data_IF_427287575723
#
_entry.id   IF_427287575723
#
_cell.length_a   1.000
_cell.length_b   1.000
_cell.length_c   1.000
_cell.angle_alpha   90.00
_cell.angle_beta   90.00
_cell.angle_gamma   90.00
#
_symmetry.space_group_name_H-M   'P 1'
#
loop_
_entity.id
_entity.type
_entity.pdbx_description
1 polymer ?
#
# COMPACT_ATOMS: atom_id res chain seq x y z
N UNK A 1 -13.13 17.58 32.50
CA UNK A 1 -13.03 18.55 31.35
C UNK A 1 -11.60 19.23 30.85
N UNK A 2 -11.52 20.07 32.21
CA UNK A 2 -10.11 20.48 31.62
C UNK A 2 -8.89 19.83 31.62
N UNK A 3 -8.78 19.45 32.97
CA UNK A 3 -7.40 17.82 32.40
C UNK A 3 -7.05 17.64 31.66
N UNK A 4 -8.34 17.16 30.61
CA UNK A 4 -8.62 16.51 29.87
C UNK A 4 -7.82 17.20 28.56
N UNK A 5 -8.65 18.28 28.37
CA UNK A 5 -8.28 19.15 27.49
C UNK A 5 -6.36 19.68 27.60
N UNK A 6 -6.01 20.17 28.89
CA UNK A 6 -4.86 20.31 29.25
C UNK A 6 -3.82 18.50 28.67
N UNK A 7 -4.08 17.72 28.80
CA UNK A 7 -3.51 16.55 28.14
C UNK A 7 -3.94 16.51 26.71
N UNK A 8 -4.62 16.86 25.96
CA UNK A 8 -4.87 17.19 24.48
C UNK A 8 -3.95 17.85 23.85
N UNK A 9 -3.48 19.11 24.68
CA UNK A 9 -3.24 20.32 24.76
C UNK A 9 -1.46 19.72 24.17
N UNK A 10 -1.00 18.93 25.40
CA UNK A 10 0.34 18.42 25.59
C UNK A 10 0.66 17.23 24.54
N UNK A 11 -0.16 16.48 23.82
CA UNK A 11 0.12 15.55 22.60
C UNK A 11 -0.52 15.88 21.72
N UNK A 12 -0.62 17.23 21.20
CA UNK A 12 -1.24 18.07 19.91
C UNK A 12 -0.18 18.31 19.26
N UNK A 13 0.93 18.71 19.80
CA UNK A 13 2.00 18.31 18.23
C UNK A 13 2.57 16.92 18.15
N UNK A 14 2.52 15.86 19.05
CA UNK A 14 2.85 14.42 18.61
C UNK A 14 1.33 14.31 17.45
N UNK A 15 0.64 14.24 17.83
CA UNK A 15 -1.03 13.91 16.91
C UNK A 15 -0.82 14.60 15.32
N UNK A 16 -0.35 15.94 15.33
CA UNK A 16 -0.16 16.81 14.38
C UNK A 16 0.92 15.62 13.49
N UNK A 17 2.00 15.86 14.25
CA UNK A 17 3.08 14.94 13.42
C UNK A 17 2.85 12.97 12.93
N UNK A 18 2.30 13.27 13.66
CA UNK A 18 1.26 11.24 13.16
C UNK A 18 -0.09 11.57 11.91
N UNK A 19 -0.24 13.13 12.08
CA UNK A 19 -1.50 13.46 10.97
C UNK A 19 -0.29 13.00 9.77
N UNK A 20 0.83 13.92 10.01
CA UNK A 20 1.62 14.44 8.90
C UNK A 20 2.21 13.18 7.95
N UNK A 21 2.55 12.58 8.62
CA UNK A 21 3.35 11.24 8.41
C UNK A 21 2.46 10.46 7.48
N UNK A 22 1.36 10.32 8.21
CA UNK A 22 -0.43 9.95 7.34
C UNK A 22 -0.54 10.17 5.98
N UNK A 23 -0.54 11.38 5.65
CA UNK A 23 -0.34 12.12 4.83
C UNK A 23 0.38 12.10 3.86
N UNK A 24 1.78 12.12 4.31
CA UNK A 24 3.15 11.93 3.41
C UNK A 24 3.30 10.50 2.97
N UNK A 25 3.00 9.48 3.61
CA UNK A 25 2.78 8.20 3.10
C UNK A 25 1.97 7.47 2.49
N UNK A 26 1.12 8.12 2.79
CA UNK A 26 -0.33 8.15 1.34
C UNK A 26 -0.24 8.75 0.26
N UNK A 27 0.39 9.98 -0.14
CA UNK A 27 0.80 10.67 -0.70
C UNK A 27 1.91 9.88 -1.91
N UNK A 28 3.01 9.30 -1.13
CA UNK A 28 4.06 8.41 -1.26
C UNK A 28 3.34 7.29 -2.08
N UNK A 29 2.35 6.34 -1.59
CA UNK A 29 2.15 5.62 -1.68
C UNK A 29 0.96 5.54 -2.84
N UNK A 30 0.74 6.02 -2.83
CA UNK A 30 -0.57 5.96 -4.03
C UNK A 30 -0.03 6.68 -5.55
N UNK A 31 1.13 7.68 -4.90
CA UNK A 31 2.11 8.22 -6.34
C UNK A 31 2.78 6.84 -6.67
N UNK A 32 3.11 6.13 -6.09
CA UNK A 32 3.97 4.77 -6.92
C UNK A 32 3.03 3.81 -7.06
N UNK A 33 2.13 3.44 -6.21
CA UNK A 33 1.11 2.22 -6.41
C UNK A 33 0.40 2.46 -7.86
N UNK A 34 -0.02 3.65 -8.33
CA UNK A 34 -0.84 3.54 -9.31
C UNK A 34 -0.10 3.60 -10.93
N UNK A 35 0.81 4.41 -10.74
CA UNK A 35 1.74 3.67 -12.18
C UNK A 35 2.35 2.11 -12.17
N UNK A 36 2.29 1.97 -11.02
CA UNK A 36 2.86 0.18 -10.71
C UNK A 36 1.10 -0.81 -11.16
N UNK A 37 -0.01 -0.08 -10.73
CA UNK A 37 -0.81 -1.13 -10.86
C UNK A 37 -1.24 -1.07 -12.51
N UNK A 38 -0.91 0.14 -13.20
CA UNK A 38 -0.99 0.39 -14.71
C UNK A 38 -0.32 -0.77 -15.18
N UNK A 39 1.32 -0.32 -14.89
CA UNK A 39 1.79 -1.31 -15.04
C UNK A 39 1.51 -3.26 -15.10
N UNK A 40 1.09 -3.09 -13.87
CA UNK A 40 0.34 -4.74 -14.01
C UNK A 40 -0.54 -5.19 -14.82
N UNK A 41 -1.11 -3.93 -15.03
CA UNK A 41 -2.73 -4.12 -15.84
C UNK A 41 -1.77 -4.65 -17.64
N UNK A 42 -1.13 -3.94 -17.52
CA UNK A 42 -0.44 -3.43 -19.17
C UNK A 42 0.24 -5.20 -19.24
N UNK A 43 1.02 -5.21 -18.33
CA UNK A 43 1.83 -7.21 -17.93
C UNK A 43 1.10 -7.93 -17.97
N UNK A 44 -0.87 -7.96 -17.38
CA UNK A 44 -1.19 -8.92 -17.48
C UNK A 44 -2.09 -8.66 -18.67
N UNK A 45 -1.98 -8.20 -19.67
CA UNK A 45 -2.58 -8.40 -21.28
C UNK A 45 -1.46 -9.07 -21.90
N UNK A 46 -0.22 -9.86 -21.58
CA UNK A 46 0.71 -9.84 -22.24
C UNK A 46 0.61 -12.01 -21.82
N UNK A 47 1.55 -12.35 -22.62
CA UNK A 47 1.72 -13.80 -22.04
C UNK A 47 2.22 -14.13 -20.61
N UNK A 48 2.22 -12.80 -20.07
CA UNK A 48 2.50 -13.27 -18.42
C UNK A 48 1.10 -12.98 -17.76
N UNK A 49 0.05 -13.32 -18.58
CA UNK A 49 -1.27 -12.94 -18.27
C UNK A 49 -1.39 -13.99 -16.14
N UNK A 50 -1.31 -15.49 -16.63
CA UNK A 50 -1.68 -16.12 -14.75
C UNK A 50 -0.17 -16.15 -14.40
N UNK A 51 1.24 -15.54 -14.23
CA UNK A 51 1.72 -15.30 -13.52
C UNK A 51 1.21 -13.87 -12.63
N UNK A 52 1.14 -12.79 -13.02
CA UNK A 52 0.62 -11.70 -12.72
C UNK A 52 -0.80 -11.71 -12.20
N UNK A 53 -1.32 -12.44 -12.91
CA UNK A 53 -2.92 -12.71 -11.98
C UNK A 53 -2.77 -13.41 -10.48
N UNK A 54 -1.72 -14.66 -10.39
CA UNK A 54 -1.37 -15.21 -9.16
C UNK A 54 -0.91 -14.48 -7.83
N UNK A 55 -0.04 -13.45 -8.78
CA UNK A 55 0.90 -12.35 -7.36
C UNK A 55 -0.34 -11.69 -6.96
N UNK A 56 -1.11 -10.75 -8.25
CA UNK A 56 -2.56 -10.35 -7.79
C UNK A 56 -3.11 -10.63 -6.87
N UNK A 57 -3.40 -12.15 -6.98
CA UNK A 57 -4.43 -12.78 -6.10
C UNK A 57 -4.04 -12.96 -4.82
N UNK A 58 -2.24 -13.16 -4.78
CA UNK A 58 -2.12 -13.89 -3.50
C UNK A 58 -2.10 -12.71 -2.68
N UNK A 59 -1.42 -11.03 -3.29
CA UNK A 59 -1.11 -10.05 -2.59
C UNK A 59 -2.24 -9.58 -1.96
N UNK A 60 -3.42 -9.96 -2.33
CA UNK A 60 -4.99 -9.49 -2.11
C UNK A 60 -5.85 -10.53 -0.90
N UNK A 61 -5.32 -11.65 -1.26
CA UNK A 61 -5.52 -12.68 0.08
C UNK A 61 -5.20 -12.31 1.13
N UNK A 62 -3.38 -11.80 1.44
CA UNK A 62 -3.00 -11.37 2.77
C UNK A 62 -3.55 -10.34 3.37
N UNK A 63 -3.67 -10.45 4.53
CA UNK A 63 -3.97 -8.72 5.22
C UNK A 63 -2.56 -8.33 5.12
N UNK A 64 -2.83 -6.50 5.21
CA UNK A 64 -1.66 -6.02 4.72
C UNK A 64 -0.91 -5.29 5.75
N UNK A 65 -1.66 -5.81 6.82
CA UNK A 65 -0.36 -5.97 8.23
C UNK A 65 0.47 -6.99 7.96
N UNK A 66 0.03 -8.30 7.77
CA UNK A 66 0.98 -9.51 7.29
C UNK A 66 2.25 -9.09 6.43
N UNK A 67 1.73 -8.27 5.44
CA UNK A 67 2.72 -7.78 4.36
C UNK A 67 3.72 -6.80 5.10
N UNK A 68 3.15 -6.05 5.79
CA UNK A 68 4.32 -4.90 6.69
C UNK A 68 4.89 -5.81 7.72
N UNK A 69 4.65 -7.16 8.24
CA UNK A 69 5.19 -7.83 9.22
C UNK A 69 6.41 -8.52 8.73
N UNK A 70 6.04 -9.12 7.06
CA UNK A 70 6.90 -9.58 6.36
C UNK A 70 7.97 -8.62 6.21
N UNK A 71 7.63 -7.42 5.81
CA UNK A 71 8.61 -6.94 5.19
C UNK A 71 9.98 -6.05 6.17
N UNK A 72 9.25 -6.11 7.71
CA UNK A 72 10.10 -5.39 8.60
C UNK A 72 10.72 -6.60 9.10
N UNK A 73 10.17 -7.86 9.41
CA UNK A 73 10.91 -8.99 10.29
C UNK A 73 11.41 -9.82 9.60
N UNK A 74 10.89 -10.75 8.50
CA UNK A 74 11.24 -11.33 7.65
C UNK A 74 12.40 -11.09 7.12
N UNK A 75 12.62 -9.87 5.85
CA UNK A 75 13.31 -9.46 5.01
C UNK A 75 14.81 -9.32 5.97
N UNK A 76 15.20 -8.74 7.00
CA UNK A 76 16.25 -8.85 8.18
C UNK A 76 17.05 -10.25 7.76
N UNK A 77 16.29 -11.05 7.87
CA UNK A 77 17.10 -12.83 7.64
C UNK A 77 17.70 -13.21 6.24
N UNK A 78 17.20 -11.97 5.11
CA UNK A 78 18.24 -12.25 4.24
C UNK A 78 18.99 -11.19 3.91
N UNK A 79 19.24 -9.99 5.33
CA UNK A 79 20.13 -9.13 5.11
C UNK A 79 19.54 -7.60 5.15
N UNK A 80 17.81 -8.04 4.70
CA UNK A 80 17.73 -6.20 4.12
C UNK A 80 17.10 -6.09 5.10
N UNK A 81 17.65 -4.87 6.01
CA UNK A 81 16.69 -3.74 7.25
C UNK A 81 16.05 -2.19 6.57
N UNK A 82 14.82 -2.97 6.75
CA UNK A 82 13.54 -1.67 6.59
C UNK A 82 13.83 -0.86 7.83
N UNK A 83 13.62 0.31 7.88
CA UNK A 83 13.04 1.03 8.97
C UNK A 83 11.17 0.88 8.69
N UNK A 84 10.97 0.96 9.56
CA UNK A 84 9.13 1.23 10.11
C UNK A 84 8.39 1.58 9.24
N UNK A 85 9.43 2.85 8.52
CA UNK A 85 8.34 3.81 7.29
C UNK A 85 8.61 2.85 6.47
N UNK A 86 9.98 2.29 6.12
CA UNK A 86 10.14 2.32 4.86
C UNK A 86 9.46 0.90 4.17
N UNK A 87 8.97 -0.11 5.44
CA UNK A 87 8.37 -1.69 5.82
C UNK A 87 7.09 -1.09 5.24
N UNK A 88 6.52 -0.32 6.19
CA UNK A 88 4.98 0.50 5.38
C UNK A 88 4.59 0.83 4.16
N UNK A 89 5.30 1.98 3.43
CA UNK A 89 5.52 2.32 2.36
C UNK A 89 5.95 0.56 1.54
N UNK A 90 7.09 0.14 1.16
CA UNK A 90 6.82 -0.80 0.05
C UNK A 90 5.51 -1.64 0.27
N UNK A 91 5.30 -1.95 1.66
CA UNK A 91 4.27 -3.06 1.95
C UNK A 91 3.00 -2.83 1.64
N UNK A 92 2.58 -1.51 1.72
CA UNK A 92 1.36 -1.11 1.45
C UNK A 92 1.33 -0.43 0.24
N UNK A 93 2.67 0.10 -0.51
CA UNK A 93 2.63 0.21 -1.97
C UNK A 93 2.39 -1.03 -2.94
N UNK A 94 2.83 -2.54 -2.51
CA UNK A 94 2.36 -3.36 -3.17
C UNK A 94 0.66 -4.31 -2.97
N UNK A 95 -0.10 -3.69 -2.15
CA UNK A 95 -0.84 -3.95 -1.84
C UNK A 95 -1.84 -3.06 -2.44
N UNK A 96 -1.95 -1.92 -2.23
CA UNK A 96 -2.32 -0.78 -2.85
C UNK A 96 -2.45 -0.91 -4.64
N UNK A 97 -1.41 -1.21 -5.21
CA UNK A 97 -0.84 -1.56 -6.49
C UNK A 97 -1.72 -2.83 -7.08
N UNK A 98 -1.78 -3.58 -6.55
CA UNK A 98 -2.47 -4.81 -6.77
C UNK A 98 -4.37 -4.60 -6.60
N UNK A 99 -4.63 -4.02 -5.81
CA UNK A 99 -5.85 -3.63 -5.80
C UNK A 99 -6.29 -2.46 -6.63
N UNK A 100 -5.25 -1.19 -6.55
CA UNK A 100 -6.18 -0.43 -8.04
C UNK A 100 -5.53 -1.69 -9.21
N UNK A 101 -4.90 -2.18 -9.35
CA UNK A 101 -4.69 -2.81 -10.84
C UNK A 101 -6.00 -3.69 -11.08
N UNK A 102 -7.06 -3.79 -10.35
CA UNK A 102 -8.24 -4.60 -10.26
C UNK A 102 -9.77 -3.56 -10.45
N UNK A 103 -8.82 -2.51 -10.08
CA UNK A 103 -10.28 -1.40 -9.85
C UNK A 103 -10.23 -0.59 -11.43
N UNK A 104 -8.73 -0.46 -11.85
CA UNK A 104 -8.75 -0.40 -13.05
C UNK A 104 -9.10 -1.44 -14.15
N UNK A 105 -9.06 -2.33 -14.42
CA UNK A 105 -9.53 -3.74 -14.82
C UNK A 105 -11.34 -3.64 -14.82
N UNK A 106 -11.69 -3.61 -13.57
CA UNK A 106 -13.04 -3.32 -13.15
C UNK A 106 -13.78 -2.41 -13.98
N UNK A 107 -13.30 -1.32 -13.85
CA UNK A 107 -13.15 0.17 -14.66
C UNK A 107 -13.48 -0.03 -16.36
N UNK A 108 -12.36 -0.61 -16.71
CA UNK A 108 -12.95 -1.11 -18.46
C UNK A 108 -13.88 -1.67 -18.28
N UNK A 109 -14.23 -3.15 -17.96
CA UNK A 109 -15.07 -4.09 -17.80
C UNK A 109 -16.08 -3.21 -17.72
N UNK A 110 -16.74 -2.30 -17.08
CA UNK A 110 -17.64 -1.61 -17.41
C UNK A 110 -18.28 -1.34 -18.44
N UNK A 111 -17.31 -0.70 -19.27
CA UNK A 111 -18.09 -0.11 -20.38
C UNK A 111 -18.76 -1.13 -21.48
N UNK A 112 -19.66 -1.09 -22.01
CA UNK A 112 -20.49 -1.88 -23.13
C UNK A 112 -19.15 -2.19 -24.64
N UNK A 113 -19.33 -2.86 -24.50
CA UNK A 113 -18.60 -3.83 -26.02
C UNK A 113 -19.28 -2.93 -26.85
N UNK A 114 -19.00 -2.12 -28.15
CA UNK A 114 -20.24 -1.69 -28.83
C UNK A 114 -20.38 -2.57 -29.82
#
# INVERSE_FOLDING_TARGET
MERELALIAQYLPSIVHGLFMTLLLTVLILGTATPLALLIVLVRSTRFEVIVTAYVTFIRAMPALIIIYISFYALPQFGIRLTPFEASYYGLTAVSAAYISEDIRGGFNSIERG
#
